data_IF_810860587025
#
_entry.id   IF_810860587025
#
_cell.length_a   1.000
_cell.length_b   1.000
_cell.length_c   1.000
_cell.angle_alpha   90.00
_cell.angle_beta   90.00
_cell.angle_gamma   90.00
#
_symmetry.space_group_name_H-M   'P 1'
#
loop_
_entity.id
_entity.type
_entity.pdbx_description
1 polymer ?
#
# COMPACT_ATOMS: atom_id res chain seq x y z
N UNK A 1 9.60 -10.75 -1.76
CA UNK A 1 8.21 -10.38 -2.76
C UNK A 1 8.97 -9.97 -4.10
N UNK A 2 9.19 -8.91 -4.66
CA UNK A 2 9.80 -8.25 -5.34
C UNK A 2 10.90 -8.81 -6.32
N UNK A 3 11.69 -9.02 -5.53
CA UNK A 3 13.15 -10.13 -6.27
C UNK A 3 12.98 -11.47 -6.29
N UNK A 4 11.65 -11.69 -5.81
CA UNK A 4 11.89 -13.44 -5.61
C UNK A 4 10.73 -13.59 -6.84
N UNK A 5 9.65 -12.40 -7.62
CA UNK A 5 9.60 -12.53 -8.69
C UNK A 5 9.77 -12.19 -10.08
N UNK A 6 11.67 -12.07 -9.58
CA UNK A 6 12.02 -11.24 -10.67
C UNK A 6 11.80 -9.83 -11.11
N UNK A 7 11.44 -9.09 -10.15
CA UNK A 7 11.16 -7.63 -9.67
C UNK A 7 12.08 -6.76 -9.16
N UNK A 8 12.86 -6.05 -9.78
CA UNK A 8 13.88 -4.70 -9.01
C UNK A 8 12.58 -3.95 -8.30
N UNK A 9 12.74 -3.30 -7.42
CA UNK A 9 12.24 -2.30 -6.54
C UNK A 9 12.32 -1.31 -7.39
N UNK A 10 13.26 -1.02 -7.86
CA UNK A 10 13.84 0.39 -8.65
C UNK A 10 13.08 0.26 -10.08
N UNK A 11 12.16 1.14 -10.16
CA UNK A 11 10.92 1.28 -10.65
C UNK A 11 9.52 0.96 -10.64
N UNK A 12 9.44 0.02 -9.74
CA UNK A 12 8.48 -1.19 -9.23
C UNK A 12 7.07 0.24 -8.75
N UNK A 13 5.88 0.02 -9.47
CA UNK A 13 4.79 0.81 -9.02
C UNK A 13 4.54 -0.16 -7.70
N UNK A 14 4.33 0.78 -6.34
CA UNK A 14 3.99 0.45 -5.52
C UNK A 14 2.32 1.13 -4.37
N UNK A 15 1.83 0.41 -4.16
CA UNK A 15 0.51 0.63 -3.84
C UNK A 15 0.31 0.66 -2.64
N UNK A 16 0.31 1.63 -1.54
CA UNK A 16 0.04 1.67 -0.44
C UNK A 16 -0.76 1.92 0.32
N UNK A 17 -1.80 0.71 0.87
CA UNK A 17 -3.34 0.93 1.41
C UNK A 17 -3.00 1.36 2.73
N UNK A 18 -4.13 2.61 3.13
CA UNK A 18 -4.28 2.98 4.37
C UNK A 18 -2.68 3.52 5.24
N UNK A 19 -3.00 5.04 5.12
CA UNK A 19 -1.46 5.53 5.49
C UNK A 19 -1.74 6.20 6.93
N UNK A 20 -2.64 6.17 7.84
CA UNK A 20 -3.20 6.28 8.88
C UNK A 20 -2.75 5.20 9.82
N UNK A 21 -2.24 5.32 11.49
CA UNK A 21 -1.91 5.08 12.41
C UNK A 21 -3.12 4.33 12.99
N UNK A 22 -4.24 4.65 13.27
CA UNK A 22 -5.30 3.98 13.96
C UNK A 22 -6.61 3.73 12.40
N UNK A 23 -7.33 2.39 12.33
CA UNK A 23 -7.67 2.16 11.46
C UNK A 23 -9.05 3.17 11.49
N UNK A 24 -9.56 3.50 10.83
CA UNK A 24 -11.23 4.14 10.15
C UNK A 24 -11.04 5.50 10.99
N UNK A 25 -9.93 6.09 10.80
CA UNK A 25 -9.72 7.32 11.34
C UNK A 25 -8.54 8.12 10.27
N UNK A 26 -8.60 9.39 10.04
CA UNK A 26 -7.64 10.63 9.35
C UNK A 26 -6.30 10.75 10.15
N UNK A 27 -6.00 9.85 11.36
CA UNK A 27 -4.92 9.92 12.38
C UNK A 27 -3.57 9.45 11.66
N UNK A 28 -3.05 10.52 11.13
CA UNK A 28 -1.49 9.94 10.51
C UNK A 28 -0.47 10.81 11.76
N UNK A 29 -0.47 10.66 12.46
CA UNK A 29 0.38 11.04 13.73
C UNK A 29 1.29 9.49 14.13
N UNK A 30 2.70 9.81 13.96
CA UNK A 30 3.13 8.30 14.05
C UNK A 30 2.91 7.21 13.31
N UNK A 31 1.94 7.35 11.96
CA UNK A 31 2.11 6.03 11.34
C UNK A 31 3.33 6.05 10.35
N UNK A 32 3.70 4.53 10.75
CA UNK A 32 4.97 3.55 10.18
C UNK A 32 4.81 4.38 8.30
N UNK A 33 3.82 4.22 8.00
CA UNK A 33 3.55 4.54 6.06
C UNK A 33 4.15 5.26 5.86
N UNK A 34 4.78 6.85 6.44
CA UNK A 34 5.96 7.85 5.95
C UNK A 34 6.98 7.26 5.81
N UNK A 35 7.48 6.31 6.76
CA UNK A 35 8.74 5.51 6.70
C UNK A 35 9.22 4.58 6.03
N UNK A 36 7.86 3.63 5.38
CA UNK A 36 7.84 3.00 4.62
C UNK A 36 8.28 3.23 2.92
N UNK A 37 7.08 4.59 2.77
CA UNK A 37 6.92 5.03 1.49
C UNK A 37 8.83 5.70 1.21
N UNK A 38 8.66 6.36 2.57
CA UNK A 38 10.24 7.06 2.29
C UNK A 38 11.48 5.85 1.82
N UNK A 39 11.43 4.65 2.27
CA UNK A 39 12.79 3.50 1.91
C UNK A 39 12.60 3.43 0.60
N UNK A 40 11.19 3.23 0.36
CA UNK A 40 10.81 2.74 -1.27
C UNK A 40 10.92 3.57 -2.16
N UNK A 41 10.86 4.72 -1.74
CA UNK A 41 11.57 5.70 -2.64
C UNK A 41 12.78 6.14 -2.96
N UNK A 42 13.37 6.20 -1.75
CA UNK A 42 15.10 5.89 -1.79
C UNK A 42 15.90 4.43 -2.64
N UNK A 43 15.00 3.37 -2.72
CA UNK A 43 14.80 2.15 -3.53
C UNK A 43 14.74 3.03 -5.29
N UNK A 44 14.12 3.88 -5.43
CA UNK A 44 13.61 4.28 -6.70
C UNK A 44 12.26 3.14 -6.96
N UNK A 45 11.24 2.80 -6.02
CA UNK A 45 10.10 2.75 -6.62
C UNK A 45 8.92 4.28 -6.67
N UNK A 46 7.79 4.02 -7.76
CA UNK A 46 6.73 4.43 -7.61
C UNK A 46 5.87 4.03 -6.80
N UNK A 47 5.25 5.37 -5.78
CA UNK A 47 4.73 5.12 -4.69
C UNK A 47 3.40 5.58 -5.25
N UNK A 48 2.50 5.58 -5.23
CA UNK A 48 0.60 5.49 -5.16
C UNK A 48 0.45 4.92 -3.74
N UNK A 49 -0.62 5.81 -3.39
CA UNK A 49 -1.45 5.34 -2.33
C UNK A 49 -3.11 5.61 -2.17
N UNK A 50 -3.53 4.50 -1.24
CA UNK A 50 -5.43 4.96 -0.92
C UNK A 50 -5.30 4.53 0.40
N UNK A 51 -6.04 5.57 0.93
CA UNK A 51 -7.06 5.40 1.79
C UNK A 51 -8.09 6.19 2.30
N UNK A 52 -9.27 5.74 2.95
CA UNK A 52 -10.74 6.46 2.56
C UNK A 52 -10.48 7.35 3.28
N UNK A 53 -9.43 7.91 4.44
CA UNK A 53 -9.99 8.85 5.40
C UNK A 53 -8.59 9.83 5.29
N UNK A 54 -7.76 9.75 4.25
CA UNK A 54 -7.17 10.83 3.74
C UNK A 54 -7.02 10.96 2.28
N UNK A 55 -6.99 12.05 2.07
CA UNK A 55 -7.14 12.83 0.56
C UNK A 55 -6.26 13.46 0.16
N UNK A 56 -5.26 14.23 0.75
CA UNK A 56 -3.82 14.69 0.35
C UNK A 56 -2.88 13.60 1.42
N UNK A 57 -1.78 13.28 0.90
CA UNK A 57 -0.93 12.42 1.89
C UNK A 57 0.41 12.75 1.16
N UNK A 58 1.31 13.78 1.71
CA UNK A 58 2.95 14.03 1.47
C UNK A 58 4.11 13.77 2.14
N UNK A 59 5.06 13.15 1.89
CA UNK A 59 6.32 12.48 2.02
C UNK A 59 7.68 13.18 2.01
N UNK A 60 7.62 13.50 2.85
CA UNK A 60 9.25 14.78 2.39
C UNK A 60 8.85 15.39 1.69
N UNK A 61 7.34 16.68 2.22
CA UNK A 61 7.08 17.95 1.28
C UNK A 61 6.68 17.48 -0.47
N UNK A 62 6.48 15.86 -0.99
CA UNK A 62 6.16 15.67 -1.74
C UNK A 62 5.13 15.31 -1.96
N UNK A 63 3.89 15.76 -2.86
CA UNK A 63 2.93 14.85 -2.69
C UNK A 63 2.77 13.75 -4.01
N UNK A 64 2.04 12.51 -2.41
CA UNK A 64 1.90 10.87 -3.25
C UNK A 64 0.96 11.15 -3.83
N UNK A 65 0.68 10.73 -5.16
CA UNK A 65 -0.14 10.43 -6.24
C UNK A 65 -1.67 9.69 -5.02
N UNK A 66 -2.45 9.94 -5.20
CA UNK A 66 -3.84 9.51 -4.71
C UNK A 66 -4.18 8.04 -5.63
N UNK A 67 -4.70 7.08 -5.43
CA UNK A 67 -5.27 6.52 -6.13
C UNK A 67 -6.91 6.64 -5.89
N UNK A 68 -7.54 6.99 -7.24
CA UNK A 68 -9.27 7.25 -6.82
C UNK A 68 -10.16 5.54 -6.68
N UNK A 69 -9.62 5.19 -8.37
CA UNK A 69 -10.10 3.76 -8.31
C UNK A 69 -8.65 2.42 -7.38
N UNK A 70 -9.33 2.35 -6.25
CA UNK A 70 -8.88 1.32 -5.83
C UNK A 70 -8.06 -0.17 -6.34
N UNK A 71 -9.11 -0.44 -7.03
CA UNK A 71 -8.89 -1.97 -7.97
C UNK A 71 -7.81 -1.99 -9.07
N UNK A 72 -8.07 -1.19 -9.80
CA UNK A 72 -7.55 -0.37 -10.91
C UNK A 72 -6.19 -0.37 -10.59
N UNK A 73 -5.58 0.76 -9.30
CA UNK A 73 -4.47 0.90 -8.81
C UNK A 73 -3.64 -0.40 -8.29
N UNK A 74 -4.65 -1.21 -7.71
CA UNK A 74 -3.81 -2.69 -7.13
C UNK A 74 -4.22 -3.27 -8.24
N UNK A 75 -4.53 -3.44 -9.55
CA UNK A 75 -3.82 -4.44 -10.90
C UNK A 75 -3.10 -3.99 -11.18
N UNK A 76 -3.00 -2.48 -11.35
CA UNK A 76 -1.40 -1.78 -12.18
C UNK A 76 -0.69 -1.99 -11.38
N UNK A 77 -0.14 -2.06 -10.18
CA UNK A 77 0.43 -2.18 -9.39
C UNK A 77 1.85 -3.48 -9.62
N UNK A 78 2.77 -3.18 -8.86
CA UNK A 78 3.70 -4.69 -8.73
C UNK A 78 3.83 -4.89 -7.49
N UNK A 79 3.77 -4.44 -6.44
CA UNK A 79 3.41 -4.83 -5.31
C UNK A 79 2.04 -3.81 -4.37
N UNK A 80 1.12 -4.56 -4.09
CA UNK A 80 0.64 -3.47 -2.74
C UNK A 80 0.14 -4.08 -1.74
N UNK A 81 0.49 -3.12 -0.59
CA UNK A 81 0.89 -2.70 0.67
C UNK A 81 -0.18 -3.11 1.24
N UNK A 82 -0.62 -3.76 2.32
CA UNK A 82 -1.59 -2.99 3.23
C UNK A 82 -1.01 -2.87 4.18
N UNK A 83 -1.11 -1.67 4.32
CA UNK A 83 -0.41 -0.98 5.98
C UNK A 83 -1.16 -0.38 7.46
N UNK A 84 -2.63 -0.05 6.68
CA UNK A 84 -3.81 -0.28 7.74
C UNK A 84 -4.56 -0.97 7.30
N UNK A 85 -5.19 -1.59 7.93
CA UNK A 85 -6.44 -2.11 7.79
C UNK A 85 -7.78 -1.45 7.90
N UNK A 86 -8.75 -0.69 7.33
CA UNK A 86 -9.81 -0.16 7.40
C UNK A 86 -10.85 -0.79 6.69
N UNK A 87 -12.09 -0.93 7.57
CA UNK A 87 -13.26 -1.58 7.51
C UNK A 87 -13.54 -1.91 6.03
N UNK A 88 -14.11 -0.62 5.32
CA UNK A 88 -13.61 -0.35 3.92
C UNK A 88 -13.38 -1.32 2.75
N UNK A 89 -11.63 -1.63 3.15
CA UNK A 89 -11.32 -2.27 2.62
C UNK A 89 -12.01 -4.34 2.00
N UNK A 90 -12.29 -4.34 1.17
CA UNK A 90 -12.78 -6.10 0.82
C UNK A 90 -11.02 -6.53 0.58
N UNK A 91 -10.35 -6.90 1.37
CA UNK A 91 -9.49 -7.56 0.96
C UNK A 91 -9.03 -8.93 0.40
N UNK A 92 -10.09 -9.52 0.41
CA UNK A 92 -10.51 -11.14 -0.96
C UNK A 92 -10.66 -10.35 -1.93
N UNK A 93 -11.27 -9.20 -2.23
CA UNK A 93 -11.14 -8.63 -3.97
C UNK A 93 -9.95 -8.09 -4.20
N UNK A 94 -9.48 -7.65 -3.01
CA UNK A 94 -8.19 -6.82 -3.54
C UNK A 94 -6.91 -7.86 -3.40
N UNK A 95 -6.45 -9.16 -2.65
CA UNK A 95 -6.06 -10.03 -2.93
C UNK A 95 -6.39 -10.73 -4.38
N UNK A 96 -7.55 -10.84 -5.12
CA UNK A 96 -8.03 -11.36 -6.55
C UNK A 96 -7.00 -10.36 -7.44
N UNK A 97 -6.86 -8.99 -7.68
CA UNK A 97 -7.02 -8.24 -8.43
C UNK A 97 -5.64 -7.88 -8.15
N UNK A 98 -4.71 -7.52 -7.08
CA UNK A 98 -3.19 -7.53 -6.85
C UNK A 98 -2.24 -8.57 -7.72
N UNK A 99 -1.30 -8.39 -8.05
CA UNK A 99 -0.47 -8.67 -8.91
C UNK A 99 0.74 -9.69 -7.50
N UNK A 100 0.65 -8.68 -6.84
CA UNK A 100 1.21 -9.09 -5.23
C UNK A 100 0.51 -8.25 -4.03
N UNK A 101 0.09 -8.72 -2.96
CA UNK A 101 0.04 -8.22 -1.63
C UNK A 101 0.09 -8.52 -0.53
N UNK A 102 1.18 -7.54 -0.32
CA UNK A 102 1.80 -7.78 1.36
C UNK A 102 0.97 -7.23 2.51
N UNK A 103 0.65 -8.18 3.15
CA UNK A 103 -0.23 -8.16 4.56
C UNK A 103 0.61 -7.93 5.43
N UNK A 104 0.52 -6.43 6.21
CA UNK A 104 1.61 -6.47 7.40
C UNK A 104 0.96 -6.48 8.78
N UNK A 105 -0.13 -6.77 8.38
CA UNK A 105 -1.53 -6.52 9.58
C UNK A 105 -2.02 -7.93 9.78
N UNK A 106 -1.92 -8.98 8.88
CA UNK A 106 -2.12 -10.18 9.45
C UNK A 106 -3.82 -10.66 9.14
N UNK A 107 -4.20 -9.43 8.03
CA UNK A 107 -5.92 -9.17 8.45
C UNK A 107 -6.21 -9.92 7.22
N UNK A 108 -5.81 -10.28 5.94
CA UNK A 108 -5.95 -10.76 4.75
C UNK A 108 -6.88 -12.70 5.17
N UNK A 109 -7.14 -12.93 4.29
CA UNK A 109 -7.40 -14.83 4.33
C UNK A 109 -6.60 -15.48 3.81
N UNK A 110 -6.93 -16.80 4.73
CA UNK A 110 -5.95 -17.89 4.83
C UNK A 110 -5.26 -17.95 2.91
N UNK A 111 -3.79 -17.76 2.47
CA UNK A 111 -3.37 -17.85 1.61
C UNK A 111 -4.00 -16.99 0.50
N UNK A 112 -4.26 -15.78 0.65
CA UNK A 112 -5.10 -14.46 0.03
C UNK A 112 -3.63 -13.66 -0.33
N UNK A 113 -2.65 -13.39 0.22
CA UNK A 113 -1.72 -12.37 0.61
C UNK A 113 -0.49 -13.04 1.15
N UNK A 114 1.12 -12.55 0.68
CA UNK A 114 2.39 -12.88 1.71
C UNK A 114 2.13 -12.01 3.09
N UNK A 115 1.88 -13.31 4.04
CA UNK A 115 2.12 -12.07 5.35
C UNK A 115 3.51 -12.41 6.06
N UNK A 116 3.61 -10.78 6.37
CA UNK A 116 4.59 -10.89 7.55
C UNK A 116 4.13 -11.73 9.08
#
# INVERSE_FOLDING_TARGET
LLNEHGKSVRGARVLLLGVTYKPDTADQEAAPAREIATRLMDMGAQIGFHDPHVLDWRVRERPVPRADSLYEAAAAADLTVLLQQHRTYDLQGLAVKAQLLLDTRGATPAGAAHRL
#
